data_IF_472459015375
#
_entry.id   IF_472459015375
#
_cell.length_a   1.000
_cell.length_b   1.000
_cell.length_c   1.000
_cell.angle_alpha   90.00
_cell.angle_beta   90.00
_cell.angle_gamma   90.00
#
_symmetry.space_group_name_H-M   'P 1'
#
loop_
_entity.id
_entity.type
_entity.pdbx_description
1 polymer ?
#
# COMPACT_ATOMS: atom_id res chain seq x y z
N UNK A 1 47.84 58.53 26.16
CA UNK A 1 48.34 57.80 25.14
C UNK A 1 46.98 56.86 25.34
N UNK A 2 45.68 57.06 24.18
CA UNK A 2 45.47 55.52 23.19
C UNK A 2 45.69 54.41 24.06
N UNK A 3 44.40 53.52 24.35
CA UNK A 3 42.95 53.50 23.47
C UNK A 3 42.24 52.22 23.80
N UNK A 4 40.88 53.08 23.99
CA UNK A 4 39.88 51.90 24.04
C UNK A 4 39.35 51.13 23.04
N UNK A 5 38.54 50.17 23.10
CA UNK A 5 37.83 49.24 22.16
C UNK A 5 37.07 47.96 22.99
N UNK A 6 36.12 48.12 23.58
CA UNK A 6 35.11 47.30 24.25
C UNK A 6 34.25 46.66 22.73
N UNK A 7 34.73 45.65 22.46
CA UNK A 7 33.67 44.55 21.26
C UNK A 7 32.41 44.44 21.80
N UNK A 8 31.68 45.24 20.79
CA UNK A 8 29.68 45.17 20.88
C UNK A 8 29.42 43.79 20.44
N UNK A 9 29.03 42.61 20.48
CA UNK A 9 28.31 41.95 19.99
C UNK A 9 26.64 42.04 20.18
N UNK A 10 26.46 42.54 18.42
CA UNK A 10 24.39 42.70 18.51
C UNK A 10 23.94 41.65 18.51
N UNK A 11 23.31 41.45 19.53
CA UNK A 11 21.83 40.90 19.94
C UNK A 11 20.81 40.64 18.57
N UNK A 12 21.23 40.18 17.61
CA UNK A 12 21.08 39.52 16.08
C UNK A 12 19.79 38.46 16.58
N UNK A 13 19.05 39.70 16.28
CA UNK A 13 17.64 39.01 15.83
C UNK A 13 17.41 37.27 15.71
N UNK A 14 16.97 36.82 16.73
CA UNK A 14 16.81 35.07 16.27
C UNK A 14 15.36 35.08 15.43
N UNK A 15 15.73 35.16 13.91
CA UNK A 15 14.47 34.75 13.11
C UNK A 15 14.10 33.17 13.34
N UNK A 16 13.33 32.92 14.16
CA UNK A 16 12.80 31.61 14.40
C UNK A 16 12.24 31.28 12.90
N UNK A 17 12.96 30.94 11.75
CA UNK A 17 12.51 30.40 10.79
C UNK A 17 12.22 29.16 10.92
N UNK A 18 10.52 29.34 11.28
CA UNK A 18 9.57 28.10 11.73
C UNK A 18 9.56 27.37 10.25
N UNK A 19 10.60 26.16 9.78
CA UNK A 19 10.09 25.52 8.43
C UNK A 19 9.37 24.94 8.52
N UNK A 20 7.91 25.60 8.39
CA UNK A 20 6.37 24.97 7.56
C UNK A 20 7.03 23.63 6.78
N UNK A 21 8.01 22.77 6.71
CA UNK A 21 7.11 21.76 6.14
C UNK A 21 6.21 21.34 5.57
N UNK A 22 5.77 21.71 4.09
CA UNK A 22 4.98 21.62 3.65
C UNK A 22 4.96 19.77 3.48
N UNK A 23 4.46 18.94 4.77
CA UNK A 23 4.40 17.62 3.71
C UNK A 23 3.40 17.67 3.00
N UNK A 24 3.63 18.19 1.87
CA UNK A 24 2.80 17.08 0.26
C UNK A 24 3.04 15.76 0.71
N UNK A 25 2.28 15.52 1.50
CA UNK A 25 2.20 14.31 1.68
C UNK A 25 1.71 13.39 0.14
N UNK A 26 2.96 12.80 -0.50
CA UNK A 26 2.35 12.11 -1.69
C UNK A 26 1.11 10.94 -1.93
N UNK A 27 -0.18 11.52 -2.55
CA UNK A 27 -1.10 10.93 -1.97
C UNK A 27 -1.02 9.20 -2.37
N UNK A 28 -1.46 8.75 -1.72
CA UNK A 28 -1.19 6.97 -1.76
C UNK A 28 -2.07 6.41 -1.37
N UNK A 29 -2.69 5.10 -2.71
CA UNK A 29 -3.70 4.46 -1.97
C UNK A 29 -3.64 2.93 -1.19
N UNK A 30 -4.63 3.29 -0.52
CA UNK A 30 -4.44 1.39 0.37
C UNK A 30 -4.93 0.42 -0.30
N UNK A 31 -5.15 -1.25 0.17
CA UNK A 31 -5.90 -2.36 0.00
C UNK A 31 -7.48 -1.65 -0.81
N UNK A 32 -7.06 -2.44 -1.77
CA UNK A 32 -8.69 -2.36 -2.40
C UNK A 32 -9.36 -1.16 -3.37
N UNK A 33 -8.19 -0.24 -3.81
CA UNK A 33 -8.19 0.81 -4.28
C UNK A 33 -7.15 0.91 -5.18
N UNK A 34 -6.98 1.61 -6.65
CA UNK A 34 -5.93 1.72 -7.49
C UNK A 34 -6.02 3.32 -7.87
N UNK A 35 -5.07 3.55 -7.98
CA UNK A 35 -4.53 5.11 -8.90
C UNK A 35 -5.40 5.67 -9.64
N UNK A 36 -6.04 6.92 -9.73
CA UNK A 36 -6.33 7.63 -10.91
C UNK A 36 -5.33 8.89 -11.28
N UNK A 37 -5.01 8.46 -12.16
CA UNK A 37 -3.94 9.48 -12.42
C UNK A 37 -4.37 10.94 -13.14
N UNK A 38 -5.55 10.23 -14.16
CA UNK A 38 -6.96 11.57 -13.90
C UNK A 38 -7.45 12.88 -12.97
N UNK A 39 -7.54 12.01 -12.04
CA UNK A 39 -8.31 13.02 -10.76
C UNK A 39 -7.64 13.03 -9.58
N UNK A 40 -6.07 12.52 -9.63
CA UNK A 40 -5.14 12.60 -8.50
C UNK A 40 -5.94 11.70 -7.55
N UNK A 41 -6.56 10.65 -7.65
CA UNK A 41 -7.15 10.24 -6.14
C UNK A 41 -6.74 8.64 -6.33
N UNK A 42 -7.51 8.16 -5.44
CA UNK A 42 -7.99 6.62 -5.05
C UNK A 42 -9.18 6.13 -5.29
N UNK A 43 -9.51 5.50 -6.55
CA UNK A 43 -10.49 4.57 -6.51
C UNK A 43 -10.81 3.31 -6.25
N UNK A 44 -11.83 3.06 -5.85
CA UNK A 44 -12.08 1.60 -5.26
C UNK A 44 -12.36 0.69 -6.28
N UNK A 45 -11.44 -0.91 -6.52
CA UNK A 45 -11.89 -2.03 -7.00
C UNK A 45 -12.67 -2.28 -6.93
N UNK A 46 -13.25 -2.79 -8.46
CA UNK A 46 -14.72 -3.64 -8.68
C UNK A 46 -14.58 -4.93 -7.87
N UNK A 47 -15.54 -5.02 -7.04
CA UNK A 47 -15.78 -6.20 -6.04
C UNK A 47 -15.89 -7.38 -7.14
N UNK A 48 -15.42 -8.48 -6.47
CA UNK A 48 -15.98 -9.64 -7.38
C UNK A 48 -15.07 -9.75 -8.68
N UNK A 49 -14.64 -9.84 -8.85
CA UNK A 49 -13.40 -9.54 -10.35
C UNK A 49 -11.70 -9.09 -10.12
N UNK A 50 -11.69 -7.94 -9.58
CA UNK A 50 -10.35 -7.63 -9.15
C UNK A 50 -10.52 -6.92 -7.91
N UNK A 51 -8.24 -7.18 -7.33
CA UNK A 51 -8.15 -6.75 -5.97
C UNK A 51 -7.36 -6.10 -5.81
N UNK A 52 -6.78 -5.37 -5.01
CA UNK A 52 -5.61 -5.18 -4.67
C UNK A 52 -5.11 -4.80 -3.30
N UNK A 53 -3.65 -5.64 -2.94
CA UNK A 53 -3.22 -5.93 -1.89
C UNK A 53 -2.40 -5.11 -1.23
N UNK A 54 -2.05 -4.43 -2.17
CA UNK A 54 -0.58 -2.98 -1.66
C UNK A 54 -1.13 -2.01 -0.77
N UNK A 55 -0.74 -1.73 0.21
CA UNK A 55 -0.07 -0.68 0.91
C UNK A 55 0.68 0.66 0.25
N UNK A 56 0.27 1.40 0.60
CA UNK A 56 0.95 3.23 0.43
C UNK A 56 1.31 3.04 -1.23
N UNK A 57 0.64 2.73 -2.12
CA UNK A 57 0.56 2.59 -3.30
C UNK A 57 0.54 3.56 -4.47
N UNK A 58 0.66 3.47 -5.93
CA UNK A 58 -0.11 4.27 -6.74
C UNK A 58 0.23 3.42 -7.70
N UNK A 59 -0.91 2.32 -7.56
CA UNK A 59 -0.62 1.43 -8.79
C UNK A 59 -2.28 1.96 -9.37
N UNK A 60 -2.15 2.17 -10.69
CA UNK A 60 -3.36 2.31 -11.46
C UNK A 60 -4.47 1.71 -11.97
N UNK A 61 -3.93 0.26 -11.63
CA UNK A 61 -5.36 -1.17 -12.20
C UNK A 61 -5.36 -1.68 -10.42
N UNK A 62 -6.32 -2.52 -10.78
CA UNK A 62 -6.60 -4.08 -9.83
C UNK A 62 -5.72 -4.84 -10.27
N UNK A 63 -5.60 -5.88 -9.60
CA UNK A 63 -5.49 -8.22 -10.11
C UNK A 63 -6.56 -8.05 -9.88
N UNK A 64 -6.49 -8.61 -11.11
CA UNK A 64 -7.57 -9.98 -11.45
C UNK A 64 -7.52 -11.35 -10.29
N UNK A 65 -8.69 -11.57 -10.25
CA UNK A 65 -8.96 -12.61 -8.99
C UNK A 65 -8.62 -13.83 -9.75
N UNK A 66 -7.92 -14.92 -9.58
CA UNK A 66 -7.33 -16.23 -9.76
C UNK A 66 -8.65 -17.25 -9.44
N UNK A 67 -9.37 -17.69 -10.88
CA UNK A 67 -10.21 -18.30 -10.76
C UNK A 67 -10.56 -19.89 -10.58
N UNK A 68 -11.70 -20.11 -9.55
CA UNK A 68 -11.75 -21.32 -9.18
C UNK A 68 -12.28 -22.15 -9.34
N UNK A 69 -12.04 -23.33 -10.01
CA UNK A 69 -13.61 -24.40 -10.56
C UNK A 69 -12.92 -25.56 -10.27
N UNK A 70 -13.96 -25.89 -9.15
CA UNK A 70 -14.10 -27.10 -8.48
C UNK A 70 -13.70 -28.65 -8.96
N UNK A 71 -14.56 -28.28 -10.55
CA UNK A 71 -14.02 -29.66 -10.59
C UNK A 71 -12.46 -30.05 -11.56
N UNK A 72 -11.67 -29.15 -11.41
CA UNK A 72 -10.46 -29.01 -11.63
C UNK A 72 -9.47 -29.45 -10.87
N UNK A 73 -9.80 -29.22 -9.33
CA UNK A 73 -8.85 -29.30 -8.79
C UNK A 73 -9.40 -30.29 -7.27
N UNK A 74 -10.05 -31.72 -7.20
CA UNK A 74 -10.66 -32.08 -5.86
C UNK A 74 -9.71 -32.14 -4.95
N UNK A 75 -8.39 -31.81 -4.92
CA UNK A 75 -7.56 -32.11 -3.94
C UNK A 75 -7.29 -30.52 -3.66
N UNK A 76 -8.53 -29.22 -3.78
CA UNK A 76 -7.91 -27.92 -3.25
C UNK A 76 -9.45 -27.65 -3.07
N UNK A 77 -10.12 -27.16 -1.61
CA UNK A 77 -10.84 -26.59 -1.16
C UNK A 77 -10.97 -24.62 -0.81
N UNK A 78 -11.89 -23.82 -1.56
CA UNK A 78 -12.19 -22.41 -1.60
C UNK A 78 -12.31 -22.48 0.07
N UNK A 79 -11.57 -21.64 0.68
CA UNK A 79 -11.46 -21.32 2.22
C UNK A 79 -12.46 -19.96 2.37
N UNK A 80 -11.45 -19.05 1.38
CA UNK A 80 -12.08 -17.67 0.98
C UNK A 80 -12.04 -17.33 -0.23
N UNK A 81 -13.01 -16.13 -0.38
CA UNK A 81 -13.72 -16.15 -1.84
C UNK A 81 -12.60 -14.55 -2.15
N UNK A 82 -12.55 -14.33 -3.48
CA UNK A 82 -11.38 -13.02 -3.95
C UNK A 82 -12.78 -11.71 -3.23
N UNK A 83 -12.05 -11.06 -2.68
CA UNK A 83 -12.53 -9.38 -1.56
C UNK A 83 -12.02 -8.44 -2.94
N UNK A 84 -12.31 -7.26 -2.91
CA UNK A 84 -11.14 -6.08 -3.09
C UNK A 84 -10.20 -6.24 -2.57
N UNK A 85 -9.83 -7.06 -1.55
CA UNK A 85 -8.22 -6.61 -0.69
C UNK A 85 -7.34 -7.68 -0.86
N UNK A 86 -7.63 -8.67 -1.55
CA UNK A 86 -7.06 -9.62 -1.73
C UNK A 86 -7.75 -11.13 -3.04
N UNK A 87 -6.73 -11.96 -3.32
CA UNK A 87 -7.37 -12.75 -4.19
C UNK A 87 -7.80 -13.77 -3.50
N UNK A 88 -8.56 -15.61 -4.00
CA UNK A 88 -9.20 -16.06 -3.94
C UNK A 88 -7.77 -17.03 -2.81
N UNK A 89 -8.49 -17.82 -1.61
CA UNK A 89 -7.57 -18.45 -0.32
C UNK A 89 -7.92 -20.15 -0.89
N UNK A 90 -7.12 -20.66 -1.55
CA UNK A 90 -7.49 -22.02 -1.48
C UNK A 90 -6.73 -23.11 -0.29
N UNK A 91 -6.81 -23.65 0.46
CA UNK A 91 -6.26 -24.76 0.74
C UNK A 91 -6.12 -26.34 0.06
N UNK A 92 -5.31 -26.84 0.00
CA UNK A 92 -5.22 -28.34 -0.44
C UNK A 92 -5.99 -28.97 0.79
N UNK A 93 -6.42 -30.43 0.35
CA UNK A 93 -6.66 -30.80 1.39
C UNK A 93 -5.38 -32.54 0.99
N UNK A 94 -5.16 -32.76 2.37
CA UNK A 94 -4.41 -33.96 2.61
C UNK A 94 -5.09 -35.20 2.32
N UNK A 95 -4.57 -36.06 0.99
CA UNK A 95 -5.27 -36.87 0.82
C UNK A 95 -5.16 -38.09 2.44
N UNK A 96 -5.90 -39.48 2.34
CA UNK A 96 -5.67 -40.06 3.83
C UNK A 96 -4.31 -40.74 3.49
N UNK A 97 -3.75 -41.05 2.31
CA UNK A 97 -2.21 -41.63 2.84
C UNK A 97 -0.90 -40.20 3.18
N UNK A 98 -1.65 -39.07 3.29
CA UNK A 98 -0.51 -38.22 3.66
C UNK A 98 0.31 -37.48 2.27
N UNK A 99 0.09 -38.25 0.83
CA UNK A 99 0.84 -38.00 -0.02
C UNK A 99 0.87 -36.27 -0.14
N UNK A 100 1.75 -35.41 -0.17
CA UNK A 100 1.85 -34.42 -0.62
C UNK A 100 1.59 -34.04 -2.11
N UNK A 101 0.70 -33.79 -3.01
CA UNK A 101 0.52 -33.10 -4.15
C UNK A 101 1.48 -32.27 -4.38
N UNK A 102 2.17 -32.52 -5.16
CA UNK A 102 3.59 -30.97 -5.56
C UNK A 102 3.41 -31.15 -6.86
N UNK A 103 2.50 -29.67 -6.85
CA UNK A 103 2.53 -29.44 -8.17
C UNK A 103 3.24 -28.65 -9.20
#
# INVERSE_FOLDING_TARGET
MRKSWTQFVPLGLVLCLCETFYLTGAVTCGPGERWDEEKDTCERCPEGFYYQDKENHRVTHCSGCTPFYESTSPAKILVDDCTRFHDIVVKCIKGPAGEEYQI
#
